data_IF_216727372199
#
_entry.id   IF_216727372199
#
_cell.length_a   1.000
_cell.length_b   1.000
_cell.length_c   1.000
_cell.angle_alpha   90.00
_cell.angle_beta   90.00
_cell.angle_gamma   90.00
#
_symmetry.space_group_name_H-M   'P 1'
#
loop_
_entity.id
_entity.type
_entity.pdbx_description
1 polymer ?
#
# COMPACT_ATOMS: atom_id res chain seq x y z
N UNK A 1 35.64 -1.79 -13.98
CA UNK A 1 34.34 -1.07 -13.62
C UNK A 1 34.31 -0.52 -11.86
N UNK A 2 33.61 -0.05 -11.69
CA UNK A 2 33.85 1.11 -10.22
C UNK A 2 32.43 0.11 -9.33
N UNK A 3 32.95 -0.12 -7.91
CA UNK A 3 32.09 -0.68 -7.38
C UNK A 3 31.21 0.03 -6.79
N UNK A 4 30.97 1.38 -6.94
CA UNK A 4 29.96 2.10 -6.94
C UNK A 4 28.61 2.14 -7.81
N UNK A 5 29.14 1.78 -8.84
CA UNK A 5 28.18 1.92 -9.63
C UNK A 5 27.03 -0.16 -9.63
N UNK A 6 27.92 -0.79 -8.25
CA UNK A 6 26.72 -2.02 -8.31
C UNK A 6 25.66 -1.07 -7.79
N UNK A 7 24.17 -1.70 -8.06
CA UNK A 7 22.71 -1.54 -7.15
C UNK A 7 23.14 -1.54 -5.53
N UNK A 8 22.69 -1.00 -5.14
CA UNK A 8 22.49 -1.57 -3.23
C UNK A 8 21.65 -2.43 -3.18
N UNK A 9 21.80 -3.63 -2.47
CA UNK A 9 20.85 -4.31 -1.99
C UNK A 9 20.81 -4.51 -1.03
N UNK A 10 19.41 -4.40 -0.52
CA UNK A 10 18.70 -4.35 1.04
C UNK A 10 18.23 -5.12 1.57
N UNK A 11 19.32 -6.00 2.48
CA UNK A 11 19.32 -7.07 2.31
C UNK A 11 18.06 -8.23 3.67
N UNK A 12 18.18 -6.42 4.62
CA UNK A 12 16.92 -6.59 5.71
C UNK A 12 15.66 -6.23 5.06
N UNK A 13 14.77 -5.97 4.14
CA UNK A 13 13.96 -5.96 3.33
C UNK A 13 14.02 -7.28 2.92
N UNK A 14 14.72 -8.13 1.71
CA UNK A 14 14.55 -9.31 1.27
C UNK A 14 13.99 -10.26 2.33
N UNK A 15 15.02 -10.44 3.64
CA UNK A 15 15.16 -11.13 4.87
C UNK A 15 13.63 -10.78 5.16
N UNK A 16 13.51 -9.59 5.82
CA UNK A 16 11.72 -9.43 6.00
C UNK A 16 10.68 -10.19 5.28
N UNK A 17 10.44 -10.15 3.86
CA UNK A 17 9.84 -10.58 2.98
C UNK A 17 9.84 -12.12 3.00
N UNK A 18 11.38 -12.68 3.15
CA UNK A 18 11.20 -14.28 2.85
C UNK A 18 10.58 -14.79 4.59
N UNK A 19 10.54 -14.13 4.93
CA UNK A 19 9.86 -14.31 6.78
C UNK A 19 8.62 -14.41 6.37
N UNK A 20 7.97 -13.09 6.02
CA UNK A 20 6.27 -12.91 5.91
C UNK A 20 5.88 -14.04 4.78
N UNK A 21 6.67 -14.31 3.70
CA UNK A 21 5.77 -15.80 2.93
C UNK A 21 6.25 -16.66 3.70
N UNK A 22 7.02 -17.35 4.63
CA UNK A 22 7.52 -18.13 5.37
C UNK A 22 5.89 -18.52 6.61
N UNK A 23 5.86 -17.08 6.69
CA UNK A 23 5.03 -17.31 8.13
C UNK A 23 3.15 -17.22 7.52
N UNK A 24 3.30 -16.84 6.13
CA UNK A 24 1.87 -15.96 4.99
C UNK A 24 2.39 -16.58 3.53
N UNK A 25 2.26 -17.83 3.56
CA UNK A 25 2.25 -18.27 2.63
C UNK A 25 2.32 -17.58 0.74
N UNK A 26 0.59 -16.83 1.12
CA UNK A 26 -0.33 -15.95 0.30
C UNK A 26 0.38 -15.14 -0.36
N UNK A 27 1.31 -14.56 0.65
CA UNK A 27 1.86 -13.61 0.83
C UNK A 27 3.18 -13.62 -0.43
N UNK A 28 3.34 -14.38 -1.10
CA UNK A 28 3.99 -14.61 -2.65
C UNK A 28 3.46 -13.97 -3.56
N UNK A 29 1.87 -13.82 -3.71
CA UNK A 29 1.52 -13.37 -4.59
C UNK A 29 1.36 -11.58 -4.73
N UNK A 30 1.82 -11.04 -3.55
CA UNK A 30 2.84 -9.87 -3.91
C UNK A 30 3.79 -9.32 -5.12
N UNK A 31 4.82 -10.34 -4.95
CA UNK A 31 5.74 -10.61 -6.03
C UNK A 31 5.80 -10.96 -6.98
N UNK A 32 4.37 -11.08 -7.97
CA UNK A 32 4.61 -11.39 -9.24
C UNK A 32 5.08 -9.73 -9.80
N UNK A 33 5.96 -9.95 -11.07
CA UNK A 33 6.22 -9.11 -11.89
C UNK A 33 5.40 -7.91 -11.95
N UNK A 34 4.27 -8.15 -11.90
CA UNK A 34 3.32 -6.96 -12.42
C UNK A 34 3.38 -6.37 -11.27
N UNK A 35 2.69 -6.90 -10.10
CA UNK A 35 2.97 -6.34 -8.61
C UNK A 35 4.14 -5.51 -8.42
N UNK A 36 5.25 -6.28 -8.37
CA UNK A 36 6.09 -5.16 -8.06
C UNK A 36 6.52 -4.23 -8.87
N UNK A 37 6.40 -4.32 -10.38
CA UNK A 37 6.50 -2.95 -11.65
C UNK A 37 5.41 -1.89 -11.08
N UNK A 38 4.08 -2.23 -10.76
CA UNK A 38 3.14 -1.59 -10.34
C UNK A 38 3.04 -1.24 -9.27
N UNK A 39 4.01 -1.57 -8.20
CA UNK A 39 4.29 -1.04 -6.88
C UNK A 39 5.23 0.32 -7.15
N UNK A 40 6.16 -0.20 -7.34
CA UNK A 40 7.50 0.72 -7.99
C UNK A 40 6.80 1.85 -8.23
N UNK A 41 6.32 1.73 -9.71
CA UNK A 41 5.68 2.66 -10.50
C UNK A 41 5.47 3.93 -9.57
N UNK A 42 4.24 3.19 -8.78
CA UNK A 42 3.50 4.44 -7.90
C UNK A 42 4.62 4.98 -6.92
N UNK A 43 5.83 4.31 -5.91
CA UNK A 43 6.14 4.63 -5.30
C UNK A 43 7.54 5.60 -5.82
N UNK A 44 7.61 5.96 -7.08
CA UNK A 44 8.63 6.38 -7.75
C UNK A 44 7.36 7.89 -8.26
N UNK A 45 6.26 7.76 -8.60
CA UNK A 45 5.30 8.30 -8.79
C UNK A 45 5.37 9.28 -7.02
N UNK A 46 5.36 9.06 -6.40
CA UNK A 46 4.83 9.90 -5.06
C UNK A 46 5.94 10.32 -4.80
N UNK A 47 7.31 10.42 -5.25
CA UNK A 47 8.58 10.73 -5.05
C UNK A 47 8.36 11.89 -5.41
N UNK A 48 8.13 11.88 -6.80
CA UNK A 48 8.18 13.11 -7.99
C UNK A 48 7.59 13.69 -8.21
N UNK A 49 5.92 13.34 -7.47
CA UNK A 49 5.02 14.55 -7.35
C UNK A 49 4.26 14.81 -6.06
N UNK A 50 4.80 14.53 -5.24
CA UNK A 50 4.18 14.58 -3.48
C UNK A 50 5.30 14.47 -3.09
N UNK A 51 6.38 15.34 -3.46
CA UNK A 51 7.64 14.89 -3.00
C UNK A 51 7.78 15.70 -1.15
N UNK A 52 6.85 17.18 -1.01
CA UNK A 52 6.44 17.40 0.30
C UNK A 52 5.62 16.32 0.73
N UNK A 53 5.04 15.60 0.62
CA UNK A 53 4.33 14.34 1.69
C UNK A 53 5.04 14.01 2.64
N UNK A 54 4.60 13.85 4.01
CA UNK A 54 4.97 13.49 5.29
C UNK A 54 4.20 11.68 5.60
N UNK A 55 2.84 12.18 5.61
CA UNK A 55 2.24 11.16 5.88
C UNK A 55 1.54 10.95 4.86
N UNK A 56 1.09 9.32 5.38
CA UNK A 56 0.02 8.86 3.93
C UNK A 56 -0.44 7.30 4.63
N UNK A 57 -1.43 7.49 4.05
CA UNK A 57 -2.14 6.00 4.73
C UNK A 57 -2.38 4.88 3.25
N UNK A 58 -2.34 3.38 2.93
CA UNK A 58 -2.61 2.76 2.34
C UNK A 58 -3.62 2.20 2.56
N UNK A 59 -4.84 2.29 1.63
CA UNK A 59 -6.34 1.20 2.23
C UNK A 59 -5.54 -0.20 1.43
N UNK A 60 -6.27 -1.20 1.87
CA UNK A 60 -6.25 -2.53 0.85
C UNK A 60 -4.18 -2.53 1.11
N UNK A 61 -3.80 -2.46 2.12
CA UNK A 61 -2.28 -2.80 2.18
C UNK A 61 -1.78 -4.42 2.15
N UNK A 62 -3.15 -4.90 2.58
CA UNK A 62 -2.36 -6.69 2.39
C UNK A 62 -1.43 -6.29 3.83
N UNK A 63 -0.27 -6.80 3.21
CA UNK A 63 0.97 -7.30 3.80
C UNK A 63 2.19 -6.10 3.50
N UNK A 64 1.26 -5.39 3.41
CA UNK A 64 2.51 -3.60 2.89
C UNK A 64 3.70 -3.76 2.32
N UNK A 65 3.94 -4.70 0.99
CA UNK A 65 4.63 -4.82 0.02
C UNK A 65 4.98 -3.51 -0.19
N UNK A 66 3.75 -2.90 -0.65
CA UNK A 66 4.07 -1.10 -1.31
C UNK A 66 4.72 -0.83 -0.47
N UNK A 67 4.01 -0.70 0.93
CA UNK A 67 4.67 0.56 1.80
C UNK A 67 5.57 -0.02 2.06
N UNK A 68 6.85 -0.81 2.55
CA UNK A 68 8.04 -1.45 2.10
C UNK A 68 8.87 -0.80 0.86
N UNK A 69 8.44 -1.00 -0.16
CA UNK A 69 8.79 0.00 -1.70
C UNK A 69 8.78 1.33 -1.03
N UNK A 70 7.78 1.63 -0.63
CA UNK A 70 7.38 3.35 -0.80
C UNK A 70 8.60 4.08 -0.17
N UNK A 71 8.91 3.22 1.60
CA UNK A 71 9.46 3.67 2.37
C UNK A 71 11.23 3.25 2.38
N UNK A 72 11.40 2.54 1.18
CA UNK A 72 12.64 2.37 1.27
C UNK A 72 12.97 4.09 -0.47
N UNK A 73 12.46 4.28 -0.92
CA UNK A 73 12.60 5.19 -1.92
C UNK A 73 12.24 7.04 -0.96
N UNK A 74 11.55 6.68 0.04
CA UNK A 74 11.19 8.10 0.94
C UNK A 74 11.20 7.37 2.58
N UNK A 75 12.17 7.46 2.92
CA UNK A 75 12.87 6.86 4.09
C UNK A 75 12.06 7.45 5.16
N UNK A 76 11.93 8.93 5.60
CA UNK A 76 10.85 9.49 6.34
C UNK A 76 9.58 9.71 6.32
N UNK A 77 9.16 9.09 5.13
CA UNK A 77 7.65 8.83 4.91
C UNK A 77 6.63 8.38 6.39
N UNK A 78 5.83 8.76 7.06
CA UNK A 78 4.67 8.01 8.08
C UNK A 78 3.55 7.49 7.37
N UNK A 79 4.20 5.96 7.26
CA UNK A 79 2.74 4.91 6.68
C UNK A 79 2.19 4.48 7.85
N UNK A 80 0.86 4.42 7.38
CA UNK A 80 -0.43 4.00 7.69
C UNK A 80 -1.16 2.94 7.26
N UNK A 81 -0.74 1.79 7.55
CA UNK A 81 -1.60 0.46 6.75
C UNK A 81 -3.44 0.39 7.43
N UNK A 82 -4.26 0.31 6.35
CA UNK A 82 -5.69 -0.39 6.57
C UNK A 82 -5.36 -1.31 5.72
N UNK A 83 -6.40 -2.20 6.55
CA UNK A 83 -6.99 -4.03 5.75
C UNK A 83 -8.04 -4.34 6.32
N UNK A 84 -9.19 -4.63 6.03
CA UNK A 84 -10.04 -5.46 6.68
C UNK A 84 -9.79 -6.83 7.51
N UNK A 85 -8.53 -7.28 6.27
CA UNK A 85 -8.41 -8.83 6.87
C UNK A 85 -7.42 -8.67 8.09
N UNK A 86 -7.51 -9.24 9.00
CA UNK A 86 -6.25 -8.98 10.54
C UNK A 86 -5.24 -9.56 10.29
N UNK A 87 -5.00 -10.77 9.48
CA UNK A 87 -3.95 -11.37 9.08
C UNK A 87 -2.98 -10.50 8.33
N UNK A 88 -2.95 -10.43 7.51
CA UNK A 88 -1.95 -9.21 7.08
C UNK A 88 -1.71 -8.01 8.42
N UNK A 89 -2.22 -7.80 8.62
CA UNK A 89 -2.43 -6.53 9.70
C UNK A 89 -1.59 -6.99 10.79
N UNK A 90 -1.88 -8.18 11.45
CA UNK A 90 -0.71 -8.74 12.14
C UNK A 90 0.69 -8.78 11.74
N UNK A 91 1.16 -9.18 10.53
CA UNK A 91 2.47 -8.58 9.62
C UNK A 91 2.92 -7.15 9.99
N UNK A 92 1.85 -6.62 9.40
CA UNK A 92 2.52 -5.24 8.79
C UNK A 92 2.24 -4.51 9.84
N UNK A 93 1.78 -4.47 11.43
CA UNK A 93 1.98 -3.96 12.58
C UNK A 93 3.40 -4.45 13.36
N UNK A 94 3.94 -5.17 12.80
CA UNK A 94 5.54 -5.19 12.86
C UNK A 94 6.71 -4.21 12.54
N UNK A 95 5.72 -3.59 11.76
CA UNK A 95 6.58 -1.83 11.01
C UNK A 95 6.10 -0.76 10.68
N UNK A 96 4.36 -0.80 10.75
CA UNK A 96 4.01 0.64 10.51
C UNK A 96 2.61 0.33 11.65
N UNK A 97 2.07 1.38 11.72
CA UNK A 97 0.59 1.84 12.27
C UNK A 97 -0.18 1.32 11.43
N UNK A 98 -0.62 0.57 11.83
CA UNK A 98 -1.94 -0.86 11.16
C UNK A 98 -3.26 -1.02 11.96
N UNK A 99 -4.54 -0.80 11.24
CA UNK A 99 -5.64 -0.82 11.77
C UNK A 99 -6.37 -2.04 10.71
N UNK A 100 -7.01 -3.40 11.38
CA UNK A 100 -8.09 -3.83 10.57
C UNK A 100 -9.46 -3.29 10.85
N UNK A 101 -9.34 -2.88 9.56
CA UNK A 101 -11.09 -2.11 9.74
C UNK A 101 -11.10 -1.62 8.30
N UNK A 102 -12.33 -2.15 7.86
CA UNK A 102 -12.66 -1.96 6.51
C UNK A 102 -12.63 -0.10 6.27
N UNK A 103 -12.39 0.33 4.70
CA UNK A 103 -11.77 1.26 4.24
C UNK A 103 -12.46 2.13 4.79
N UNK A 104 -13.99 1.86 4.49
CA UNK A 104 -14.53 3.47 4.39
C UNK A 104 -15.09 3.62 5.96
N UNK A 105 -14.79 2.71 6.88
CA UNK A 105 -15.21 3.23 8.22
C UNK A 105 -14.04 3.67 8.98
N UNK A 106 -12.86 3.93 8.56
CA UNK A 106 -11.76 4.01 9.11
C UNK A 106 -11.56 5.81 8.99
N UNK A 107 -11.51 6.02 10.42
CA UNK A 107 -11.43 6.86 11.57
C UNK A 107 -10.00 7.88 11.41
N UNK A 108 -10.03 9.06 10.79
CA UNK A 108 -9.17 10.36 10.75
C UNK A 108 -8.66 11.02 12.10
N UNK A 109 -7.59 10.32 12.56
CA UNK A 109 -7.25 10.79 13.70
C UNK A 109 -5.75 12.14 13.71
N UNK A 110 -4.94 12.30 12.33
CA UNK A 110 -4.41 13.08 12.11
C UNK A 110 -4.23 13.35 10.62
N UNK A 111 -3.73 14.66 10.29
CA UNK A 111 -3.61 15.23 8.87
C UNK A 111 -2.67 14.29 8.24
N UNK A 112 -3.30 14.23 6.89
CA UNK A 112 -2.44 12.66 5.99
C UNK A 112 -2.64 13.75 4.81
N UNK A 113 -0.88 13.77 4.60
CA UNK A 113 -0.65 14.62 2.86
C UNK A 113 -1.59 14.03 2.10
N UNK A 114 -1.50 12.52 1.71
CA UNK A 114 -2.28 11.26 0.82
C UNK A 114 -2.53 10.49 1.17
N UNK A 115 -4.04 9.83 0.69
CA UNK A 115 -4.49 8.40 0.76
C UNK A 115 -4.65 7.32 -0.72
N UNK A 116 -4.07 6.40 -0.38
CA UNK A 116 -3.76 5.76 -1.52
C UNK A 116 -4.46 4.35 -1.37
N UNK A 117 -5.51 4.08 -2.55
CA UNK A 117 -6.12 2.93 -2.50
C UNK A 117 -5.88 2.37 -3.80
N UNK A 118 -5.48 0.98 -3.37
CA UNK A 118 -4.88 -0.42 -4.66
C UNK A 118 -5.89 -1.33 -4.84
N UNK A 119 -7.00 -1.47 -3.96
CA UNK A 119 -7.98 -1.75 -3.40
C UNK A 119 -9.85 -1.53 -4.13
N UNK A 120 -9.54 -0.65 -5.19
CA UNK A 120 -11.10 -0.18 -5.57
C UNK A 120 -11.69 -1.00 -6.01
N UNK A 121 -11.62 -2.51 -6.67
CA UNK A 121 -11.99 -3.25 -7.17
C UNK A 121 -12.50 -4.02 -6.36
N UNK A 122 -12.71 -4.37 -5.24
CA UNK A 122 -12.59 -4.78 -4.22
C UNK A 122 -13.97 -4.30 -3.40
N UNK A 123 -14.06 -2.78 -4.00
CA UNK A 123 -15.41 -2.55 -3.37
C UNK A 123 -16.85 -1.46 -3.98
N UNK A 124 -17.85 -2.22 -2.95
CA UNK A 124 -19.34 -1.91 -4.08
C UNK A 124 -18.80 -0.30 -4.15
N UNK A 125 -19.54 0.83 -4.91
CA UNK A 125 -20.04 1.75 -5.37
C UNK A 125 -20.54 2.56 -4.45
N UNK A 126 -21.41 1.86 -3.11
CA UNK A 126 -21.55 2.60 -2.11
C UNK A 126 -20.48 2.91 -0.83
N UNK A 127 -19.49 1.04 -0.78
CA UNK A 127 -18.72 1.61 0.02
C UNK A 127 -17.08 2.64 -0.30
N UNK A 128 -17.46 2.65 -1.77
CA UNK A 128 -16.06 3.92 -2.42
C UNK A 128 -16.92 4.98 -2.24
N UNK A 129 -17.76 5.70 -2.19
CA UNK A 129 -18.53 7.29 -2.56
C UNK A 129 -18.67 7.25 -0.42
N UNK A 130 -18.70 6.65 0.40
CA UNK A 130 -18.17 6.29 1.92
C UNK A 130 -17.17 6.55 2.41
N UNK A 131 -15.93 5.92 1.53
CA UNK A 131 -14.81 5.89 1.84
C UNK A 131 -14.14 7.46 1.28
N UNK A 132 -14.38 7.73 -0.02
CA UNK A 132 -14.17 9.12 -0.57
C UNK A 132 -14.54 10.14 -0.26
N UNK A 133 -16.41 10.22 0.74
CA UNK A 133 -16.49 11.10 0.91
C UNK A 133 -15.85 11.64 2.38
N UNK A 134 -15.42 10.73 3.28
CA UNK A 134 -14.82 10.52 4.43
C UNK A 134 -13.30 11.16 3.92
N UNK A 135 -12.84 10.99 3.22
CA UNK A 135 -11.20 11.52 2.62
C UNK A 135 -11.14 13.03 3.19
N UNK A 136 -10.16 13.62 4.08
CA UNK A 136 -10.38 14.91 4.80
C UNK A 136 -9.96 15.64 3.66
N UNK A 137 -10.55 17.32 3.83
CA UNK A 137 -10.08 18.44 2.85
C UNK A 137 -8.37 18.74 2.90
N UNK A 138 -8.26 18.74 1.65
CA UNK A 138 -6.71 19.29 1.09
C UNK A 138 -5.68 18.33 1.54
N UNK A 139 -6.46 16.59 1.14
CA UNK A 139 -6.05 15.34 1.37
C UNK A 139 -5.93 14.86 -0.14
N UNK A 140 -4.11 14.65 -0.82
CA UNK A 140 -4.29 14.18 -2.29
C UNK A 140 -5.22 12.61 -2.10
N UNK A 141 -5.83 12.29 -3.21
CA UNK A 141 -5.91 10.62 -3.53
C UNK A 141 -5.27 10.07 -4.09
N UNK A 142 -4.88 8.80 -4.28
CA UNK A 142 -4.40 8.32 -5.44
C UNK A 142 -5.01 6.76 -5.33
N UNK A 143 -5.34 6.27 -6.58
CA UNK A 143 -6.64 5.12 -6.93
C UNK A 143 -5.65 4.35 -8.28
N UNK A 144 -5.12 3.29 -7.40
CA UNK A 144 -5.04 2.64 -8.71
C UNK A 144 -5.79 0.60 -8.46
N UNK A 145 -5.79 0.09 -9.61
CA UNK A 145 -6.93 -0.55 -9.30
C UNK A 145 -6.40 -1.53 -10.68
N UNK A 146 -7.25 -2.59 -11.14
CA UNK A 146 -7.66 -3.18 -12.05
C UNK A 146 -8.48 -3.59 -12.96
N UNK A 147 -9.02 -3.88 -13.73
CA UNK A 147 -10.30 -4.51 -14.32
C UNK A 147 -10.34 -5.99 -14.37
N UNK A 148 -9.39 -6.74 -14.02
CA UNK A 148 -9.60 -8.21 -13.89
C UNK A 148 -10.75 -8.87 -13.17
N UNK A 149 -11.96 -8.92 -14.09
CA UNK A 149 -13.31 -9.82 -13.76
C UNK A 149 -13.34 -11.14 -13.55
N UNK A 150 -12.32 -11.65 -14.12
CA UNK A 150 -11.49 -13.02 -13.90
C UNK A 150 -12.25 -13.61 -12.50
N UNK A 151 -11.22 -12.82 -11.41
CA UNK A 151 -10.97 -12.53 -9.63
C UNK A 151 -12.74 -12.17 -9.25
N UNK A 152 -13.33 -13.50 -8.38
CA UNK A 152 -14.70 -13.25 -7.90
C UNK A 152 -15.29 -12.09 -7.04
N UNK A 153 -14.07 -11.63 -6.45
CA UNK A 153 -13.90 -10.58 -5.68
C UNK A 153 -14.03 -9.14 -5.78
N UNK A 154 -13.98 -8.75 -7.60
CA UNK A 154 -13.81 -7.78 -8.40
C UNK A 154 -15.41 -7.42 -8.44
N UNK A 155 -15.82 -6.42 -7.84
CA UNK A 155 -17.21 -6.01 -7.90
C UNK A 155 -17.28 -4.79 -8.52
N UNK A 156 -16.20 -4.19 -9.35
CA UNK A 156 -16.66 -2.85 -10.44
C UNK A 156 -15.36 -2.69 -10.99
N UNK A 157 -15.46 -1.97 -11.74
CA UNK A 157 -14.55 -1.22 -13.07
C UNK A 157 -13.85 0.09 -11.74
N UNK A 158 -12.63 -0.05 -12.58
CA UNK A 158 -11.35 1.30 -11.66
C UNK A 158 -11.85 2.57 -12.14
#
# INVERSE_FOLDING_TARGET
MSISNVPKFDEDLIIHWMEGVRENPDMVNAFWASQIKSKTWLASWLKSYLPGARRIIIFGCWYGVLADIIKQKLPDMEIICIDKDPVPIQWTKKRYESHAVRMEEYLYHYPVSAVINTSTEHMTQEEYDEWYNNIPSQTYFVIQGNNDFAEPDHVRAC
#
